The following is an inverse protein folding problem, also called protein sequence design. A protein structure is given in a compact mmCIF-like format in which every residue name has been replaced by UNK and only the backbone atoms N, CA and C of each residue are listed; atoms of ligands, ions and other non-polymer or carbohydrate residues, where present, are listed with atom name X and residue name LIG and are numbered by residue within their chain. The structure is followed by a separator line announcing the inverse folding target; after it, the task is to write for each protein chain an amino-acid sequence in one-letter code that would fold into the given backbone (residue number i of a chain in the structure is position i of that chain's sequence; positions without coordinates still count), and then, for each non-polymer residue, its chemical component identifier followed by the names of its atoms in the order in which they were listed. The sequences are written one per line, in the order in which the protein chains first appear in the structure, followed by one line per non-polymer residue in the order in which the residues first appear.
data_IF_129372615823
#
_entry.id   IF_129372615823
#
_cell.length_a   1.000
_cell.length_b   1.000
_cell.length_c   1.000
_cell.angle_alpha   90.00
_cell.angle_beta   90.00
_cell.angle_gamma   90.00
#
_symmetry.space_group_name_H-M   'P 1'
#
loop_
_entity.id
_entity.type
_entity.pdbx_description
1 polymer ?
#
# COMPACT_ATOMS: atom_id res chain seq x y z
N UNK A 1 -10.73 -9.05 1.16
CA UNK A 1 -10.31 -7.96 1.96
C UNK A 1 -9.15 -8.48 2.77
N UNK A 2 -7.57 -7.89 2.60
CA UNK A 2 -6.73 -8.32 3.53
C UNK A 2 -6.14 -7.28 3.75
N UNK A 3 -5.82 -7.33 5.38
CA UNK A 3 -5.35 -6.27 6.24
C UNK A 3 -3.70 -6.57 6.89
N UNK A 4 -2.95 -5.43 6.36
CA UNK A 4 -1.47 -5.37 6.78
C UNK A 4 -1.46 -4.32 7.70
N UNK A 5 -1.07 -4.34 8.18
CA UNK A 5 0.10 -3.42 9.53
C UNK A 5 0.80 -2.47 8.87
N UNK A 6 1.30 -1.13 9.05
CA UNK A 6 2.11 -0.08 8.61
C UNK A 6 3.12 -0.64 8.46
N UNK A 7 3.78 -1.17 9.91
CA UNK A 7 4.82 -2.20 10.23
C UNK A 7 5.16 -2.83 9.08
N UNK A 8 4.59 -4.09 9.12
CA UNK A 8 4.84 -5.08 8.33
C UNK A 8 4.72 -4.68 6.66
N UNK A 9 3.91 -3.15 5.89
CA UNK A 9 4.10 -2.60 4.87
C UNK A 9 5.62 -2.01 4.69
N UNK A 10 6.38 -1.11 5.76
CA UNK A 10 7.53 -0.73 5.87
C UNK A 10 8.69 -2.02 5.74
N UNK A 11 8.13 -2.82 6.36
CA UNK A 11 9.25 -4.30 6.75
C UNK A 11 9.39 -4.56 5.32
N UNK A 12 8.67 -4.76 4.50
CA UNK A 12 8.65 -5.08 3.00
C UNK A 12 9.32 -4.26 1.89
N UNK A 13 8.87 -3.16 2.11
CA UNK A 13 9.80 -2.20 1.59
C UNK A 13 10.96 -2.47 1.92
N UNK A 14 11.43 -2.21 3.44
CA UNK A 14 12.61 -2.64 3.67
C UNK A 14 13.50 -3.85 2.90
N UNK A 15 12.76 -4.72 2.72
CA UNK A 15 13.18 -5.95 2.16
C UNK A 15 13.72 -5.75 0.79
N UNK A 16 12.99 -4.70 -0.39
CA UNK A 16 12.69 -4.32 -1.56
C UNK A 16 12.81 -2.99 -1.88
N UNK A 17 14.15 -2.00 -1.36
CA UNK A 17 14.37 -0.63 -1.49
C UNK A 17 14.23 -0.31 -2.89
N UNK A 18 13.80 -0.88 -3.90
CA UNK A 18 14.09 -0.60 -5.43
C UNK A 18 12.68 -0.78 -5.57
N UNK A 19 11.79 -0.79 -5.08
CA UNK A 19 10.09 -0.99 -5.44
C UNK A 19 9.51 0.40 -5.38
N UNK A 20 8.37 0.10 -6.07
CA UNK A 20 6.98 1.49 -5.02
C UNK A 20 5.97 -0.09 -4.75
N UNK A 21 5.34 0.91 -3.56
CA UNK A 21 4.30 0.44 -2.81
C UNK A 21 2.89 -0.35 -3.74
N UNK A 22 2.69 -0.11 -4.95
CA UNK A 22 1.81 -0.94 -5.85
C UNK A 22 2.35 -2.19 -5.85
N UNK A 23 3.81 -2.33 -6.33
CA UNK A 23 4.47 -3.03 -7.15
C UNK A 23 4.87 -4.15 -5.63
N UNK A 24 5.20 -3.84 -4.68
CA UNK A 24 5.46 -4.23 -3.11
C UNK A 24 4.14 -5.20 -3.14
N UNK A 25 3.02 -4.26 -2.66
CA UNK A 25 1.44 -4.98 -2.37
C UNK A 25 1.09 -5.85 -3.67
N UNK A 26 1.27 -6.20 -5.11
CA UNK A 26 0.65 -6.48 -6.19
C UNK A 26 -0.41 -5.73 -6.51
N UNK A 27 -0.52 -4.60 -6.38
CA UNK A 27 -1.94 -4.05 -6.35
C UNK A 27 -1.54 -3.56 -7.70
N UNK A 28 -2.65 -2.69 -8.66
CA UNK A 28 -2.64 -2.00 -9.59
C UNK A 28 -2.53 -0.69 -9.03
N UNK A 29 -3.12 -0.20 -7.95
CA UNK A 29 -3.13 1.47 -7.03
C UNK A 29 -3.29 1.18 -6.03
N UNK A 30 -2.12 2.50 -5.44
CA UNK A 30 -2.90 2.37 -3.99
C UNK A 30 -3.61 4.11 -3.70
N UNK A 31 -4.34 4.16 -2.95
CA UNK A 31 -5.19 5.06 -2.89
C UNK A 31 -4.99 5.60 -1.75
N UNK A 32 -4.89 6.86 -1.08
CA UNK A 32 -3.83 7.85 0.07
C UNK A 32 -5.57 7.67 0.53
N UNK A 33 -5.76 7.49 1.88
CA UNK A 33 -6.54 8.10 3.00
C UNK A 33 -6.03 8.46 3.99
N UNK A 34 -6.85 9.82 4.50
CA UNK A 34 -6.20 10.55 5.71
C UNK A 34 -6.70 9.86 7.07
N UNK A 35 -7.60 9.49 6.75
CA UNK A 35 -8.18 8.34 7.69
C UNK A 35 -7.76 7.63 8.36
N UNK A 36 -6.58 7.12 7.68
CA UNK A 36 -5.68 5.80 8.01
C UNK A 36 -4.60 6.36 8.93
N UNK A 37 -3.89 5.39 10.14
CA UNK A 37 -2.96 5.80 10.87
C UNK A 37 -1.65 4.54 10.54
N UNK A 38 -2.21 3.51 10.99
CA UNK A 38 -1.23 2.85 10.83
C UNK A 38 -1.70 0.95 10.03
N UNK A 39 -2.73 1.14 9.13
CA UNK A 39 -3.41 0.15 8.63
C UNK A 39 -3.52 0.28 6.92
N UNK A 40 -2.95 -0.44 6.19
CA UNK A 40 -3.45 -0.93 4.66
C UNK A 40 -4.09 -1.72 4.49
N UNK A 41 -5.54 -1.74 3.90
CA UNK A 41 -6.70 -1.86 3.03
C UNK A 41 -6.33 -2.39 1.68
N UNK A 42 -6.23 -3.93 1.29
CA UNK A 42 -6.16 -4.60 0.22
C UNK A 42 -7.68 -5.04 -0.18
N UNK A 43 -7.87 -4.28 -1.26
CA UNK A 43 -9.52 -4.49 -1.86
C UNK A 43 -9.68 -5.78 -3.09
N UNK A 44 -9.93 -6.40 -3.42
CA UNK A 44 -9.80 -7.53 -4.05
C UNK A 44 -11.21 -7.04 -5.46
N UNK A 45 -11.19 -7.04 -6.27
CA UNK A 45 -11.90 -6.52 -7.21
C UNK A 45 -12.87 -5.25 -7.40
N UNK A 46 -12.37 -4.46 -7.88
CA UNK A 46 -12.74 -3.29 -8.16
C UNK A 46 -12.15 -3.62 -10.26
N UNK A 47 -13.69 -4.07 -10.73
CA UNK A 47 -12.87 -4.83 -12.59
C UNK A 47 -12.10 -5.44 -12.67
N UNK A 48 -11.63 -6.68 -12.00
CA UNK A 48 -10.81 -7.34 -12.32
C UNK A 48 -9.26 -7.26 -12.15
N UNK A 49 -9.27 -5.84 -10.87
CA UNK A 49 -7.76 -5.27 -10.63
C UNK A 49 -8.11 -5.08 -8.66
N UNK A 50 -6.88 -5.42 -8.30
CA UNK A 50 -6.60 -4.98 -6.88
C UNK A 50 -6.18 -4.01 -6.77
N UNK A 51 -6.89 -3.08 -5.70
CA UNK A 51 -5.88 -1.67 -5.09
C UNK A 51 -5.93 -2.30 -3.63
N UNK A 52 -5.33 -1.11 -3.52
CA UNK A 52 -4.91 -0.80 -1.71
C UNK A 52 -4.97 0.71 -1.18
N UNK A 53 -5.46 0.81 -0.17
CA UNK A 53 -6.02 2.01 0.67
C UNK A 53 -4.76 2.04 1.83
N UNK A 54 -4.16 2.98 2.11
CA UNK A 54 -3.01 3.30 2.79
C UNK A 54 -2.88 4.40 3.20
N UNK A 55 -2.27 5.10 4.69
CA UNK A 55 -2.30 6.25 5.32
C UNK A 55 -1.53 6.87 4.25
N UNK A 56 -1.80 8.38 3.90
CA UNK A 56 -1.31 9.56 3.00
C UNK A 56 0.30 9.41 3.22
N UNK A 57 0.46 9.52 4.37
CA UNK A 57 1.71 9.54 4.59
C UNK A 57 2.98 8.36 4.21
N UNK A 58 2.21 6.53 4.61
CA UNK A 58 2.35 5.96 4.04
C UNK A 58 2.33 6.08 2.29
N UNK A 59 1.91 6.44 1.78
CA UNK A 59 1.94 6.40 0.17
C UNK A 59 3.39 7.58 -0.31
N UNK A 60 3.01 8.48 0.27
CA UNK A 60 3.83 10.06 0.06
C UNK A 60 5.52 9.31 0.39
N UNK A 61 5.59 8.61 1.53
CA UNK A 61 7.31 8.40 2.14
C UNK A 61 7.48 7.28 0.77
N UNK A 62 6.85 6.49 -0.50
CA UNK A 62 7.18 5.33 -0.80
C UNK A 62 6.77 5.73 -2.53
N UNK A 63 6.36 7.29 -3.09
CA UNK A 63 5.71 7.72 -3.92
C UNK A 63 7.23 7.53 -4.59
N UNK A 64 7.38 6.98 -5.69
CA UNK A 64 8.93 7.28 -6.52
C UNK A 64 7.69 8.18 -7.42
N UNK A 65 8.48 8.88 -7.76
CA UNK A 65 7.75 10.04 -8.99
C UNK A 65 7.71 9.74 -10.64
#
# INVERSE_FOLDING_TARGET
MTRLSRAAVEQMMNASPDTTLEAALEVFEVFASGSLTDEVYILDDVGGKRIAIAPTALKEKYRRG
#
